data_IF_425644144038
#
_entry.id   IF_425644144038
#
_cell.length_a   1.000
_cell.length_b   1.000
_cell.length_c   1.000
_cell.angle_alpha   90.00
_cell.angle_beta   90.00
_cell.angle_gamma   90.00
#
_symmetry.space_group_name_H-M   'P 1'
#
loop_
_entity.id
_entity.type
_entity.pdbx_description
1 polymer ?
#
# COMPACT_ATOMS: atom_id res chain seq x y z
N UNK A 1 -11.56 28.86 10.41
CA UNK A 1 -10.35 28.92 11.36
C UNK A 1 -9.51 28.51 9.88
N UNK A 2 -8.65 29.37 9.74
CA UNK A 2 -7.05 29.17 9.18
C UNK A 2 -6.13 28.13 9.70
N UNK A 3 -5.73 27.22 8.98
CA UNK A 3 -4.87 26.19 9.88
C UNK A 3 -3.89 25.81 8.54
N UNK A 4 -2.55 26.55 8.99
CA UNK A 4 -1.63 26.39 8.25
C UNK A 4 -0.33 24.89 8.47
N UNK A 5 -0.22 24.25 7.52
CA UNK A 5 0.87 23.44 7.90
C UNK A 5 2.01 23.63 7.17
N UNK A 6 3.35 23.42 7.54
CA UNK A 6 4.59 23.83 6.43
C UNK A 6 5.27 22.18 6.84
N UNK A 7 4.86 21.31 5.66
CA UNK A 7 5.88 19.75 5.71
C UNK A 7 6.40 20.06 4.31
N UNK A 8 7.41 18.68 4.49
CA UNK A 8 8.13 18.44 3.37
C UNK A 8 7.26 16.93 2.14
N UNK A 9 6.49 16.59 2.78
CA UNK A 9 5.70 16.00 2.34
C UNK A 9 4.19 15.51 2.86
N UNK A 10 3.11 16.51 1.75
CA UNK A 10 1.82 16.03 2.23
C UNK A 10 1.50 14.92 1.16
N UNK A 11 0.84 14.04 1.68
CA UNK A 11 0.14 12.42 1.46
C UNK A 11 -1.12 13.18 1.13
N UNK A 12 -1.73 12.74 0.08
CA UNK A 12 -3.63 13.25 0.24
C UNK A 12 -4.03 11.68 0.18
N UNK A 13 -4.70 11.16 0.83
CA UNK A 13 -5.49 9.84 1.00
C UNK A 13 -4.75 8.96 2.63
N UNK A 14 -5.89 8.42 3.07
CA UNK A 14 -5.27 7.65 4.37
C UNK A 14 -5.49 6.14 3.92
N UNK A 15 -5.71 5.53 2.54
CA UNK A 15 -5.53 4.40 2.59
C UNK A 15 -4.32 3.42 2.34
N UNK A 16 -3.92 2.33 2.08
CA UNK A 16 -2.45 1.61 1.83
C UNK A 16 -1.48 2.23 1.42
N UNK A 17 -2.03 2.91 0.19
CA UNK A 17 -0.84 3.67 -0.97
C UNK A 17 -0.40 5.09 0.14
N UNK A 18 -1.39 5.37 0.74
CA UNK A 18 -0.68 6.77 1.37
C UNK A 18 -0.11 6.64 2.59
N UNK A 19 -1.09 5.70 3.49
CA UNK A 19 0.01 4.69 4.40
C UNK A 19 1.34 4.50 4.33
N UNK A 20 1.20 3.76 3.66
CA UNK A 20 3.16 2.95 3.25
C UNK A 20 3.92 4.32 2.72
N UNK A 21 3.33 5.26 1.42
CA UNK A 21 3.81 6.56 1.30
C UNK A 21 4.39 7.59 2.49
N UNK A 22 3.51 7.43 3.38
CA UNK A 22 3.49 8.49 4.19
C UNK A 22 4.90 7.88 5.33
N UNK A 23 4.48 6.49 6.02
CA UNK A 23 5.93 5.51 6.09
C UNK A 23 6.85 5.87 5.86
N UNK A 24 7.03 5.87 4.63
CA UNK A 24 8.67 5.58 4.24
C UNK A 24 8.89 7.07 3.88
N UNK A 25 8.64 8.28 3.74
CA UNK A 25 8.58 9.31 3.84
C UNK A 25 9.26 9.72 5.35
N UNK A 26 8.42 9.42 5.99
CA UNK A 26 9.19 9.42 7.26
C UNK A 26 10.28 9.26 7.49
N UNK A 27 10.39 7.68 7.53
CA UNK A 27 11.65 6.77 7.47
C UNK A 27 12.88 7.79 6.73
N UNK A 28 12.57 8.08 5.68
CA UNK A 28 13.73 8.78 4.89
C UNK A 28 13.90 9.82 5.46
N UNK A 29 13.47 10.66 6.47
CA UNK A 29 13.41 11.63 7.20
C UNK A 29 13.03 13.20 7.11
N UNK A 30 11.24 12.90 6.00
CA UNK A 30 10.73 14.19 5.23
C UNK A 30 9.88 14.49 6.74
N UNK A 31 9.70 15.42 6.90
CA UNK A 31 8.33 16.41 8.21
C UNK A 31 7.37 15.78 6.81
N UNK A 32 6.61 14.80 7.40
CA UNK A 32 4.84 13.83 6.59
C UNK A 32 3.78 14.20 7.41
N UNK A 33 3.35 14.68 6.56
CA UNK A 33 1.35 14.30 6.99
C UNK A 33 0.50 14.09 6.38
N UNK A 34 -0.55 13.56 6.47
CA UNK A 34 -1.78 13.01 5.63
C UNK A 34 -2.57 13.61 5.87
N UNK A 35 -3.61 14.27 4.64
CA UNK A 35 -4.86 14.44 4.86
C UNK A 35 -5.33 13.72 4.41
N UNK A 36 -6.74 13.29 4.74
CA UNK A 36 -7.91 12.19 3.93
C UNK A 36 -9.09 12.58 4.63
N UNK A 37 -9.66 12.66 3.49
CA UNK A 37 -11.24 12.66 3.32
C UNK A 37 -12.23 11.99 4.51
N UNK A 38 -12.02 10.98 4.89
CA UNK A 38 -12.24 9.93 6.20
C UNK A 38 -11.46 9.99 7.03
N UNK A 39 -11.52 9.31 7.81
CA UNK A 39 -10.60 8.71 8.67
C UNK A 39 -9.49 7.88 7.97
N UNK A 40 -8.46 7.90 9.12
CA UNK A 40 -7.11 7.46 8.58
C UNK A 40 -7.97 5.74 8.31
N UNK A 41 -7.32 4.82 7.67
CA UNK A 41 -7.79 3.67 7.48
C UNK A 41 -9.26 3.40 6.22
N UNK A 42 -10.21 4.28 6.70
CA UNK A 42 -11.38 3.97 5.96
C UNK A 42 -11.23 4.37 4.33
N UNK A 43 -10.73 3.45 3.92
CA UNK A 43 -10.17 3.22 2.32
C UNK A 43 -10.87 2.06 1.74
N UNK A 44 -10.83 1.74 0.23
CA UNK A 44 -11.14 0.67 -0.48
C UNK A 44 -9.88 -0.75 0.31
N UNK A 45 -8.59 0.04 0.49
CA UNK A 45 -7.93 -1.09 1.16
C UNK A 45 -8.64 -2.01 2.30
N UNK A 46 -9.05 -1.21 3.22
CA UNK A 46 -10.04 -1.73 4.08
C UNK A 46 -10.83 -2.67 3.77
N UNK A 47 -11.16 -2.81 2.75
CA UNK A 47 -12.55 -3.79 1.93
C UNK A 47 -11.78 -5.01 1.35
N UNK A 48 -11.10 -4.83 1.38
CA UNK A 48 -10.00 -5.96 0.22
C UNK A 48 -9.99 -7.21 0.76
N UNK A 49 -11.15 -8.19 0.69
CA UNK A 49 -11.05 -9.35 1.26
C UNK A 49 -10.30 -10.81 1.16
N UNK A 50 -9.61 -10.99 -0.05
CA UNK A 50 -8.80 -11.28 -1.25
C UNK A 50 -7.48 -12.08 -0.88
N UNK A 51 -6.99 -10.98 -0.77
CA UNK A 51 -5.38 -10.91 -0.09
C UNK A 51 -4.44 -10.27 -1.24
N UNK A 52 -3.33 -10.26 -1.24
CA UNK A 52 -2.30 -9.18 -1.80
C UNK A 52 -1.41 -10.71 -2.20
N UNK A 53 -1.09 -10.27 -4.07
CA UNK A 53 -0.15 -11.22 -4.54
C UNK A 53 1.44 -10.63 -4.68
N UNK A 54 2.23 -11.49 -4.50
CA UNK A 54 3.48 -11.45 -4.61
C UNK A 54 4.12 -12.87 -5.03
N UNK A 55 5.29 -12.58 -5.74
CA UNK A 55 5.87 -13.98 -6.79
C UNK A 55 7.32 -14.18 -5.53
N UNK A 56 6.79 -14.80 -4.05
CA UNK A 56 8.09 -14.99 -2.93
C UNK A 56 8.19 -16.77 -3.07
N UNK A 57 7.85 -17.02 -3.85
CA UNK A 57 8.03 -18.69 -4.15
C UNK A 57 8.82 -19.33 -4.58
N UNK A 58 9.55 -20.76 -4.18
CA UNK A 58 10.14 -21.34 -5.22
C UNK A 58 10.30 -21.75 -6.74
N UNK A 59 8.73 -21.86 -6.77
CA UNK A 59 8.42 -22.28 -8.15
C UNK A 59 7.16 -20.85 -8.70
N UNK A 60 7.66 -19.64 -8.38
CA UNK A 60 7.03 -18.43 -9.15
C UNK A 60 8.83 -17.42 -8.98
N UNK A 61 8.01 -16.38 -10.11
CA UNK A 61 8.57 -15.36 -10.35
C UNK A 61 8.21 -13.97 -10.56
N UNK A 62 8.53 -12.83 -10.01
CA UNK A 62 8.38 -11.55 -10.66
C UNK A 62 7.91 -11.79 -12.14
N UNK A 63 8.58 -12.04 -13.36
CA UNK A 63 8.49 -12.58 -14.68
C UNK A 63 7.22 -12.96 -14.93
N UNK A 64 6.57 -13.71 -14.21
CA UNK A 64 5.41 -15.37 -14.18
C UNK A 64 4.30 -14.20 -13.75
N UNK A 65 4.23 -13.57 -12.52
CA UNK A 65 3.76 -12.73 -11.85
C UNK A 65 3.62 -11.30 -12.69
N UNK A 66 4.36 -11.03 -13.43
CA UNK A 66 3.92 -9.74 -14.80
C UNK A 66 3.26 -10.24 -16.20
N UNK A 67 3.26 -11.88 -16.36
CA UNK A 67 2.55 -12.40 -17.39
C UNK A 67 0.85 -12.39 -17.15
N UNK A 68 1.30 -12.76 -16.53
CA UNK A 68 -0.31 -12.96 -15.18
C UNK A 68 -1.24 -11.49 -15.48
N UNK A 69 -0.35 -11.02 -14.72
CA UNK A 69 -0.74 -9.52 -14.43
C UNK A 69 -1.31 -8.97 -15.80
N UNK A 70 -0.30 -8.78 -16.60
CA UNK A 70 -0.37 -7.99 -17.62
C UNK A 70 -1.65 -8.72 -18.84
N UNK A 71 -1.40 -10.54 -19.09
CA UNK A 71 -2.62 -10.61 -19.35
C UNK A 71 -3.69 -10.52 -18.72
N UNK A 72 -4.07 -10.82 -17.63
CA UNK A 72 -5.02 -10.30 -17.41
C UNK A 72 -5.94 -8.93 -17.21
N UNK A 73 -5.06 -8.19 -16.91
CA UNK A 73 -5.44 -6.76 -17.34
C UNK A 73 -5.30 -6.57 -18.95
N UNK A 74 -5.45 -7.41 -20.16
CA UNK A 74 -5.71 -7.28 -21.24
C UNK A 74 -4.95 -6.12 -21.85
N UNK A 75 -3.48 -6.27 -21.23
CA UNK A 75 -2.06 -5.37 -21.86
C UNK A 75 -2.65 -3.87 -21.45
N UNK A 76 -3.61 -3.92 -20.97
CA UNK A 76 -3.54 -1.71 -20.45
C UNK A 76 -2.72 -1.43 -19.93
N UNK A 77 -1.91 -2.34 -18.72
CA UNK A 77 -1.31 -1.83 -17.72
C UNK A 77 0.16 -1.13 -18.77
N UNK A 78 0.81 0.02 -17.89
CA UNK A 78 1.84 0.51 -18.24
C UNK A 78 3.09 0.15 -17.72
N UNK A 79 3.93 -0.43 -18.53
CA UNK A 79 4.70 -2.04 -18.42
C UNK A 79 5.79 -1.83 -17.39
N UNK A 80 6.09 -0.37 -17.35
CA UNK A 80 7.07 -0.04 -16.75
C UNK A 80 6.92 -0.06 -14.93
N UNK A 81 5.45 0.48 -14.85
CA UNK A 81 4.43 0.25 -13.64
C UNK A 81 4.46 -0.95 -12.98
N UNK A 82 3.73 -1.96 -13.75
CA UNK A 82 3.58 -3.02 -13.49
C UNK A 82 4.75 -4.07 -13.51
N UNK A 83 6.32 -3.96 -14.03
CA UNK A 83 7.15 -4.37 -13.50
C UNK A 83 7.48 -3.73 -11.99
N UNK A 84 7.64 -2.57 -11.91
CA UNK A 84 7.60 -2.31 -10.59
C UNK A 84 7.39 -2.57 -9.58
N UNK A 85 5.70 -2.69 -9.84
CA UNK A 85 4.94 -3.54 -9.01
C UNK A 85 5.28 -4.98 -8.42
N UNK A 86 5.33 -5.96 -9.59
CA UNK A 86 5.85 -7.46 -9.46
C UNK A 86 7.05 -7.45 -9.05
N UNK A 87 8.08 -6.86 -9.32
CA UNK A 87 9.70 -6.62 -8.18
C UNK A 87 9.49 -6.69 -7.44
N UNK A 88 8.60 -5.70 -6.69
CA UNK A 88 8.68 -5.17 -5.31
C UNK A 88 7.85 -5.74 -4.60
N UNK A 89 7.10 -6.37 -5.16
CA UNK A 89 5.80 -7.26 -4.33
C UNK A 89 6.55 -8.14 -3.09
N UNK A 90 7.43 -9.22 -3.29
CA UNK A 90 8.34 -9.91 -2.41
C UNK A 90 8.56 -9.09 -1.43
N UNK A 91 9.17 -7.76 -1.54
CA UNK A 91 9.78 -6.86 -0.39
C UNK A 91 8.46 -6.49 0.58
N UNK A 92 7.78 -5.76 -0.28
CA UNK A 92 6.39 -5.35 0.34
C UNK A 92 5.49 -6.23 1.03
N UNK A 93 5.57 -7.72 0.53
CA UNK A 93 4.66 -8.33 1.39
C UNK A 93 5.69 -9.08 3.30
N UNK A 94 7.20 -9.07 2.91
CA UNK A 94 8.09 -9.08 4.05
C UNK A 94 7.98 -7.74 4.77
N UNK A 95 7.66 -6.86 4.24
CA UNK A 95 7.91 -5.25 4.61
C UNK A 95 5.84 -5.44 6.04
N UNK A 96 5.24 -5.77 5.53
CA UNK A 96 4.12 -5.77 6.21
C UNK A 96 4.08 -6.52 7.47
N UNK A 97 4.81 -8.30 6.90
CA UNK A 97 4.73 -9.09 7.72
C UNK A 97 6.06 -8.44 9.20
N UNK A 98 6.63 -8.08 8.61
CA UNK A 98 7.52 -7.44 10.16
C UNK A 98 6.93 -6.20 10.95
N UNK A 99 5.52 -5.13 9.92
CA UNK A 99 4.83 -4.44 10.77
C UNK A 99 4.00 -5.56 11.86
N UNK A 100 3.80 -6.47 11.29
CA UNK A 100 2.80 -7.03 11.96
C UNK A 100 1.76 -7.51 11.78
N UNK A 101 0.90 -7.12 10.36
CA UNK A 101 0.69 -8.27 9.47
C UNK A 101 0.39 -9.42 10.05
N UNK A 102 -1.07 -10.23 9.94
CA UNK A 102 -1.02 -11.64 10.51
C UNK A 102 -1.50 -12.32 9.38
N UNK A 103 -0.59 -12.11 8.02
CA UNK A 103 -0.68 -13.55 7.06
C UNK A 103 -1.18 -14.57 7.86
N UNK A 104 -1.58 -15.82 7.07
CA UNK A 104 -1.73 -16.94 7.19
C UNK A 104 -0.79 -18.46 7.12
N UNK A 105 -0.13 -18.62 8.11
CA UNK A 105 1.39 -19.06 8.37
C UNK A 105 0.32 -20.87 8.60
N UNK A 106 1.43 -21.31 7.85
CA UNK A 106 1.55 -23.21 8.08
C UNK A 106 2.31 -23.24 9.73
N UNK A 107 1.91 -24.09 10.58
CA UNK A 107 2.80 -24.27 11.44
C UNK A 107 4.08 -24.02 11.47
N UNK A 108 5.10 -24.33 10.51
CA UNK A 108 6.67 -23.84 10.87
C UNK A 108 6.79 -22.56 9.92
N UNK A 109 5.94 -21.86 10.24
CA UNK A 109 5.74 -20.42 10.28
C UNK A 109 6.04 -19.33 8.74
N UNK A 110 6.13 -20.50 8.21
CA UNK A 110 6.00 -20.02 6.32
C UNK A 110 4.72 -19.88 5.64
N UNK A 111 4.75 -18.37 5.08
CA UNK A 111 3.38 -17.93 4.67
C UNK A 111 2.54 -18.60 3.30
N UNK A 112 1.25 -19.09 4.06
CA UNK A 112 0.67 -19.86 3.10
C UNK A 112 0.14 -18.85 1.34
N UNK A 113 -0.08 -19.53 0.29
CA UNK A 113 -0.68 -18.92 -0.59
C UNK A 113 -1.49 -19.87 -1.29
N UNK A 114 -2.17 -19.06 -2.06
CA UNK A 114 -3.81 -19.31 -2.32
C UNK A 114 -3.84 -18.78 -4.29
N UNK A 115 -4.49 -19.43 -5.07
CA UNK A 115 -4.80 -18.84 -6.07
C UNK A 115 -5.79 -18.09 -5.78
N UNK A 116 -4.73 -16.83 -6.91
CA UNK A 116 -6.10 -16.02 -6.96
C UNK A 116 -6.83 -15.94 -8.22
N UNK A 117 -7.96 -15.24 -8.89
CA UNK A 117 -8.41 -15.20 -9.94
C UNK A 117 -7.53 -15.06 -11.24
N UNK A 118 -7.41 -15.93 -12.29
CA UNK A 118 -6.70 -15.80 -13.41
C UNK A 118 -5.39 -15.99 -13.15
N UNK A 119 -4.78 -16.65 -11.82
CA UNK A 119 -3.77 -16.66 -11.64
C UNK A 119 -2.56 -18.13 -12.12
N UNK A 120 -1.61 -18.35 -12.37
CA UNK A 120 -0.69 -19.54 -12.34
C UNK A 120 -0.37 -20.03 -11.75
N UNK A 121 -0.04 -19.52 -11.08
CA UNK A 121 0.92 -19.62 -9.57
C UNK A 121 -0.09 -19.33 -7.90
N UNK A 122 -0.01 -20.20 -7.27
CA UNK A 122 -0.31 -19.82 -6.22
C UNK A 122 0.91 -18.64 -5.36
N UNK A 123 0.65 -17.33 -5.15
CA UNK A 123 1.04 -15.95 -4.60
C UNK A 123 0.77 -15.20 -4.07
N UNK A 124 -1.51 -15.62 -3.75
CA UNK A 124 -1.96 -14.86 -2.70
C UNK A 124 -1.50 -14.76 -1.32
N UNK A 125 -1.21 -14.13 -1.09
CA UNK A 125 -1.13 -13.49 0.81
C UNK A 125 -2.51 -13.64 1.41
N UNK A 126 -3.28 -13.78 2.62
CA UNK A 126 -4.09 -13.69 3.02
C UNK A 126 -3.98 -13.47 4.45
N UNK A 127 -5.01 -13.01 5.35
CA UNK A 127 -4.98 -12.90 6.47
C UNK A 127 -6.81 -13.60 6.29
N UNK A 128 -6.87 -14.65 6.56
CA UNK A 128 -8.29 -15.64 6.59
C UNK A 128 -9.39 -14.45 5.10
N UNK A 129 -10.05 -14.03 5.34
CA UNK A 129 -11.24 -13.10 4.49
C UNK A 129 -11.54 -11.79 4.74
N UNK A 130 -10.38 -11.21 5.62
CA UNK A 130 -10.33 -9.91 5.86
C UNK A 130 -8.98 -9.00 5.55
N UNK A 131 -8.14 -9.39 4.82
CA UNK A 131 -6.66 -9.11 4.27
C UNK A 131 -6.77 -7.75 4.49
N UNK A 132 -7.58 -6.84 3.65
CA UNK A 132 -7.89 -5.32 3.75
C UNK A 132 -7.31 -5.00 4.95
N UNK A 133 -8.51 -5.26 5.66
CA UNK A 133 -8.84 -5.16 7.53
C UNK A 133 -7.55 -5.08 8.14
N UNK A 134 -6.71 -6.33 7.76
CA UNK A 134 -5.56 -6.52 8.44
C UNK A 134 -4.28 -5.62 8.50
N UNK A 135 -4.05 -5.64 7.13
CA UNK A 135 -3.08 -4.51 5.98
C UNK A 135 -3.41 -3.16 6.82
N UNK A 136 -4.74 -2.74 6.72
CA UNK A 136 -5.29 -1.20 7.22
C UNK A 136 -4.82 -1.24 8.83
N UNK A 137 -5.50 -2.06 9.43
CA UNK A 137 -5.02 -2.03 10.99
C UNK A 137 -3.43 -1.41 11.23
N UNK A 138 -2.66 -2.58 10.62
CA UNK A 138 -1.33 -2.44 10.86
C UNK A 138 -0.42 -1.28 10.01
N UNK A 139 -1.31 -0.70 8.95
CA UNK A 139 -0.28 0.26 8.85
C UNK A 139 -1.27 2.05 9.22
N UNK A 140 -1.99 1.55 9.66
CA UNK A 140 -2.75 2.52 10.58
C UNK A 140 -2.01 3.26 11.98
N UNK A 141 -1.58 1.93 12.54
CA UNK A 141 -1.30 1.70 13.52
C UNK A 141 0.49 2.35 13.24
N UNK A 142 1.06 1.95 12.73
CA UNK A 142 2.40 2.11 12.10
C UNK A 142 2.67 4.09 12.04
N UNK A 143 1.35 4.54 11.39
CA UNK A 143 1.27 5.95 11.28
C UNK A 143 1.53 6.82 12.32
N UNK A 144 0.46 5.80 13.65
CA UNK A 144 0.17 6.83 14.91
C UNK A 144 1.44 6.65 15.70
N UNK A 145 2.01 5.63 15.81
CA UNK A 145 3.64 5.05 16.08
C UNK A 145 4.37 5.96 16.10
N UNK A 146 4.33 6.15 14.63
CA UNK A 146 5.54 6.85 14.11
C UNK A 146 5.20 8.63 14.34
N UNK A 147 4.41 8.73 15.19
CA UNK A 147 3.62 10.26 15.34
C UNK A 147 3.52 10.78 13.80
N UNK A 148 3.21 10.52 12.86
CA UNK A 148 2.92 11.30 11.84
C UNK A 148 1.32 11.91 12.02
N UNK A 149 1.45 13.46 11.69
CA UNK A 149 0.43 14.04 11.92
C UNK A 149 -0.69 13.91 10.60
N UNK A 150 -2.36 13.45 11.02
CA UNK A 150 -3.14 12.67 10.51
C UNK A 150 -4.26 14.10 10.64
N UNK A 151 -5.17 14.45 9.50
CA UNK A 151 -6.06 15.57 9.29
C UNK A 151 -6.81 14.51 8.41
N UNK A 152 -8.12 14.02 9.63
CA UNK A 152 -9.41 13.49 9.22
C UNK A 152 -10.37 14.50 8.90
N UNK A 153 -11.31 13.66 8.18
CA UNK A 153 -12.71 14.36 7.53
C UNK A 153 -12.24 15.62 7.00
N UNK A 154 -11.21 15.64 5.93
CA UNK A 154 -10.70 17.09 5.32
C UNK A 154 -10.01 16.74 4.15
N UNK A 155 -11.04 16.94 3.07
CA UNK A 155 -11.10 16.75 1.39
C UNK A 155 -9.64 17.45 0.63
N UNK A 156 -9.07 17.06 0.05
CA UNK A 156 -8.04 18.01 -0.76
C UNK A 156 -9.20 18.54 -1.77
N UNK A 157 -9.67 19.82 -2.53
CA UNK A 157 -10.21 19.79 -3.41
C UNK A 157 -9.05 20.84 -4.51
N UNK A 158 -8.21 21.27 -4.47
CA UNK A 158 -7.42 22.11 -4.98
C UNK A 158 -6.00 22.22 -4.65
N UNK A 159 -5.14 21.87 -6.15
CA UNK A 159 -3.39 22.26 -5.61
C UNK A 159 -3.59 23.59 -5.85
N UNK A 160 -2.41 24.04 -5.07
CA UNK A 160 -2.18 25.76 -5.13
C UNK A 160 -0.60 25.70 -6.02
N UNK A 161 -0.35 25.92 -6.90
CA UNK A 161 0.84 25.70 -7.57
C UNK A 161 1.66 27.27 -7.55
N UNK A 162 2.54 27.54 -7.39
CA UNK A 162 3.74 27.82 -7.47
C UNK A 162 3.78 28.66 -9.16
N UNK A 163 4.44 30.13 -9.27
CA UNK A 163 4.36 30.61 -10.42
C UNK A 163 5.70 29.64 -11.34
N UNK A 164 6.11 28.70 -11.12
CA UNK A 164 6.72 27.68 -12.13
C UNK A 164 5.81 26.53 -12.44
N UNK A 165 4.72 26.24 -11.97
CA UNK A 165 3.53 25.31 -12.06
C UNK A 165 4.24 24.07 -10.81
N UNK A 166 4.74 24.17 -10.14
CA UNK A 166 4.93 23.26 -8.87
C UNK A 166 3.93 23.19 -7.57
N UNK A 167 3.93 22.43 -6.88
CA UNK A 167 2.94 22.08 -6.07
C UNK A 167 3.30 23.16 -5.24
N UNK A 168 2.93 24.40 -4.71
CA UNK A 168 3.24 24.62 -3.32
C UNK A 168 2.37 24.79 -2.16
N UNK A 169 1.07 24.24 -2.49
CA UNK A 169 -0.11 24.28 -1.40
C UNK A 169 -1.21 23.52 -1.95
#
# INVERSE_FOLDING_TARGET
EKIDYDVDVLVIGGGGAGASGAIEAHNAGANTMIVTKLRIGDANTMMAEGGIQAADKPNDSPAIHFLDAYGGGHFAAKRELLQKLVCDAPGAIQWLNELGVEFDKAPDGTMITTHGGGTSRKRMHAAKDYSGAEIMRTLRDEVLNLGIPVVDFTSAIELILDENGNAAG
#
